data_IF_577502458517
#
_entry.id   IF_577502458517
#
_cell.length_a   1.000
_cell.length_b   1.000
_cell.length_c   1.000
_cell.angle_alpha   90.00
_cell.angle_beta   90.00
_cell.angle_gamma   90.00
#
_symmetry.space_group_name_H-M   'P 1'
#
loop_
_entity.id
_entity.type
_entity.pdbx_description
1 polymer ?
#
# COMPACT_ATOMS: atom_id res chain seq x y z
N UNK A 1 -30.60 -12.74 -20.68
CA UNK A 1 -29.34 -13.60 -20.54
C UNK A 1 -28.36 -12.53 -18.89
N UNK A 2 -28.96 -11.16 -18.56
CA UNK A 2 -27.87 -10.82 -17.48
C UNK A 2 -28.38 -11.80 -16.10
N UNK A 3 -29.31 -12.15 -15.83
CA UNK A 3 -30.13 -13.11 -14.56
C UNK A 3 -28.98 -13.98 -14.17
N UNK A 4 -27.88 -14.69 -15.33
CA UNK A 4 -26.91 -15.66 -14.84
C UNK A 4 -25.70 -15.70 -14.51
N UNK A 5 -24.70 -13.93 -15.52
CA UNK A 5 -23.68 -13.91 -15.42
C UNK A 5 -23.61 -13.22 -14.50
N UNK A 6 -23.26 -13.17 -13.37
CA UNK A 6 -22.80 -12.43 -11.84
C UNK A 6 -21.05 -11.34 -12.55
N UNK A 7 -21.49 -9.82 -12.40
CA UNK A 7 -20.15 -9.49 -13.09
C UNK A 7 -18.33 -10.05 -12.05
N UNK A 8 -17.87 -10.58 -12.92
CA UNK A 8 -16.68 -10.98 -12.29
C UNK A 8 -15.57 -10.05 -11.17
N UNK A 9 -16.29 -10.61 -9.44
CA UNK A 9 -15.78 -10.12 -8.56
C UNK A 9 -14.02 -10.89 -8.61
N UNK A 10 -13.29 -9.79 -8.91
CA UNK A 10 -11.66 -9.63 -9.07
C UNK A 10 -11.43 -9.33 -7.27
N UNK A 11 -11.40 -10.33 -6.37
CA UNK A 11 -10.76 -10.20 -5.35
C UNK A 11 -9.78 -10.02 -5.51
N UNK A 12 -8.98 -8.85 -4.91
CA UNK A 12 -7.12 -8.87 -4.92
C UNK A 12 -7.12 -8.69 -3.92
N UNK A 13 -6.32 -9.57 -3.61
CA UNK A 13 -5.72 -9.69 -1.93
C UNK A 13 -4.35 -9.58 -2.14
N UNK A 14 -3.62 -8.94 -1.52
CA UNK A 14 -2.01 -9.16 -1.21
C UNK A 14 -1.56 -10.01 -0.38
N UNK A 15 -0.90 -11.33 -1.03
CA UNK A 15 -0.26 -11.98 -0.28
C UNK A 15 0.49 -11.92 1.32
N UNK A 16 0.00 -12.39 2.18
CA UNK A 16 0.57 -12.84 2.91
C UNK A 16 1.90 -12.47 3.71
N UNK A 17 2.49 -13.40 2.93
CA UNK A 17 4.63 -12.91 3.35
C UNK A 17 4.91 -11.80 2.49
N UNK A 18 4.29 -11.29 1.51
CA UNK A 18 4.54 -9.71 1.21
C UNK A 18 4.17 -9.28 1.93
N UNK A 19 3.06 -8.85 2.45
CA UNK A 19 2.80 -7.86 3.77
C UNK A 19 3.66 -8.02 4.88
N UNK A 20 4.21 -9.05 5.61
CA UNK A 20 5.13 -9.85 6.15
C UNK A 20 6.56 -9.52 5.69
N UNK A 21 7.05 -9.18 4.57
CA UNK A 21 8.44 -8.55 4.32
C UNK A 21 8.10 -7.14 4.06
N UNK A 22 6.98 -6.78 3.81
CA UNK A 22 6.56 -5.16 4.02
C UNK A 22 6.85 -4.22 5.75
N UNK A 23 6.48 -5.07 6.57
CA UNK A 23 6.46 -5.02 8.13
C UNK A 23 8.04 -5.40 8.70
N UNK A 24 8.77 -6.79 7.89
CA UNK A 24 9.93 -6.46 8.40
C UNK A 24 10.55 -5.36 8.31
N UNK A 25 10.33 -5.05 6.47
CA UNK A 25 10.65 -3.51 5.99
C UNK A 25 11.12 -2.76 6.84
N UNK A 26 9.44 -2.05 7.01
CA UNK A 26 9.68 -0.90 7.76
C UNK A 26 10.57 -0.89 9.12
N UNK A 27 10.52 -2.19 9.90
CA UNK A 27 11.75 -1.66 10.83
C UNK A 27 12.93 -1.55 10.99
N UNK A 28 13.15 -1.79 9.69
CA UNK A 28 15.03 -1.85 8.97
C UNK A 28 14.84 -0.80 8.41
N UNK A 29 14.00 -0.56 8.13
CA UNK A 29 14.56 1.03 7.00
C UNK A 29 14.37 2.03 7.87
N UNK A 30 15.19 3.23 7.70
CA UNK A 30 15.61 3.93 8.83
C UNK A 30 14.60 5.41 8.02
N UNK A 31 14.53 5.42 6.71
CA UNK A 31 13.32 6.45 6.36
C UNK A 31 11.72 6.22 6.97
N UNK A 32 11.48 4.59 7.45
CA UNK A 32 10.26 4.49 7.35
C UNK A 32 9.97 4.02 9.14
N UNK A 33 11.18 3.54 9.82
CA UNK A 33 11.08 3.26 10.98
C UNK A 33 10.18 4.02 12.38
N UNK A 34 10.76 5.40 12.05
CA UNK A 34 9.92 5.54 13.07
C UNK A 34 8.37 6.42 12.56
N UNK A 35 8.26 6.79 11.26
CA UNK A 35 6.98 6.78 10.26
C UNK A 35 5.85 5.84 10.91
N UNK A 36 6.39 4.42 10.84
CA UNK A 36 5.62 3.48 10.91
C UNK A 36 5.38 3.29 12.31
N UNK A 37 6.28 3.34 13.35
CA UNK A 37 5.69 3.35 14.29
C UNK A 37 4.86 4.25 15.04
N UNK A 38 5.02 5.45 15.05
CA UNK A 38 4.41 6.78 15.42
C UNK A 38 3.08 6.89 14.50
N UNK A 39 2.80 5.93 13.22
CA UNK A 39 1.86 6.41 12.29
C UNK A 39 0.23 5.48 13.24
N UNK A 40 -1.27 6.31 13.21
CA UNK A 40 -1.74 6.06 13.51
C UNK A 40 -2.47 5.07 12.44
N UNK A 41 -4.11 4.19 13.55
CA UNK A 41 -4.42 3.64 12.53
C UNK A 41 -5.42 4.39 11.40
N UNK A 42 -5.79 4.01 10.42
CA UNK A 42 -6.95 4.50 9.33
C UNK A 42 -7.73 5.40 9.58
N UNK A 43 -8.19 5.10 10.49
CA UNK A 43 -9.48 5.45 11.57
C UNK A 43 -9.54 6.68 12.17
N UNK A 44 -7.68 6.81 12.52
CA UNK A 44 -7.35 8.16 13.15
C UNK A 44 -7.01 9.75 12.65
N UNK A 45 -6.51 9.06 10.77
CA UNK A 45 -6.50 10.46 10.08
C UNK A 45 -7.58 11.54 9.77
N UNK A 46 -8.53 11.43 10.93
CA UNK A 46 -8.52 12.92 10.57
C UNK A 46 -8.23 14.08 10.70
N UNK A 47 -7.31 14.40 11.26
CA UNK A 47 -6.64 15.35 11.62
C UNK A 47 -5.89 16.02 9.38
N UNK A 48 -5.97 16.63 8.94
CA UNK A 48 -5.77 17.42 7.97
C UNK A 48 -4.01 17.25 7.59
N UNK A 49 -3.41 17.78 8.94
CA UNK A 49 -1.86 18.00 9.19
C UNK A 49 -1.11 16.42 9.74
N UNK A 50 -1.76 15.32 9.57
CA UNK A 50 -1.21 13.87 9.75
C UNK A 50 -1.30 13.05 8.22
N UNK A 51 -0.04 13.32 7.84
CA UNK A 51 0.53 13.02 6.46
C UNK A 51 0.67 11.17 6.47
N UNK A 52 0.71 10.47 6.97
CA UNK A 52 1.31 9.13 7.33
C UNK A 52 0.07 8.22 8.44
N UNK A 53 -0.40 7.61 7.88
CA UNK A 53 -1.38 5.94 8.55
C UNK A 53 -1.30 4.86 8.23
N UNK A 54 -1.46 3.79 9.12
CA UNK A 54 -1.23 2.63 8.72
C UNK A 54 -2.89 2.16 8.37
N UNK A 55 -3.10 1.16 7.41
CA UNK A 55 -3.92 0.45 7.01
C UNK A 55 -4.45 -0.74 7.81
N UNK A 56 -5.61 -1.71 7.57
CA UNK A 56 -5.97 -2.58 8.57
C UNK A 56 -4.80 -3.74 8.16
N UNK A 57 -3.67 -3.59 7.31
CA UNK A 57 -2.89 -4.47 7.06
C UNK A 57 -1.34 -4.10 7.69
N UNK A 58 -1.48 -3.52 8.39
CA UNK A 58 -0.37 -2.55 9.05
C UNK A 58 0.46 -1.71 7.96
N UNK A 59 0.09 -1.76 6.79
CA UNK A 59 1.02 -1.10 5.89
C UNK A 59 1.10 0.20 5.72
N UNK A 60 2.06 1.07 5.87
CA UNK A 60 2.52 2.42 5.91
C UNK A 60 2.06 3.31 4.77
N UNK A 61 0.91 3.97 4.59
CA UNK A 61 0.51 5.61 4.06
C UNK A 61 1.41 6.81 3.68
N UNK A 62 1.27 7.49 3.02
CA UNK A 62 1.68 8.71 2.48
C UNK A 62 0.57 9.43 2.44
N UNK A 63 0.05 10.50 2.82
CA UNK A 63 -0.98 11.58 2.28
C UNK A 63 -0.16 12.32 1.29
N UNK A 64 0.01 12.17 0.04
CA UNK A 64 0.80 13.63 -0.59
C UNK A 64 -0.01 14.89 -0.45
N UNK A 65 0.15 15.96 -1.73
CA UNK A 65 -0.11 17.18 -1.74
C UNK A 65 -1.57 17.16 -2.07
N UNK A 66 -2.22 16.46 -2.50
CA UNK A 66 -3.36 16.02 -3.32
C UNK A 66 -4.26 14.97 -2.28
N UNK A 67 -3.71 14.78 -1.45
CA UNK A 67 -4.53 13.78 -0.17
C UNK A 67 -4.65 12.80 -0.50
N UNK A 68 -3.72 12.17 -1.69
CA UNK A 68 -3.77 11.03 -2.31
C UNK A 68 -3.04 9.68 -1.42
N UNK A 69 -3.36 8.53 -1.04
CA UNK A 69 -2.25 7.79 -0.60
C UNK A 69 -1.61 6.71 -1.25
N UNK A 70 -0.31 7.35 -0.75
CA UNK A 70 0.64 6.56 -1.17
C UNK A 70 1.33 5.50 -0.88
N UNK A 71 1.94 4.18 -1.04
CA UNK A 71 2.09 3.05 -0.32
C UNK A 71 3.65 3.79 0.07
N UNK A 72 4.16 3.67 1.03
CA UNK A 72 5.71 3.69 1.65
C UNK A 72 6.16 2.65 1.38
N UNK A 73 7.10 2.26 -0.11
CA UNK A 73 7.89 1.01 -0.37
C UNK A 73 9.02 0.65 0.29
N UNK A 74 9.33 0.33 1.53
CA UNK A 74 10.63 -0.26 2.06
C UNK A 74 11.66 -0.58 0.96
N UNK A 75 13.30 -0.27 1.79
CA UNK A 75 14.37 -0.71 0.52
C UNK A 75 14.40 -2.24 -0.22
N UNK A 76 13.99 -3.12 1.20
CA UNK A 76 14.45 -5.01 0.96
C UNK A 76 13.13 -5.72 -0.57
N UNK A 77 11.92 -4.02 -0.40
CA UNK A 77 10.62 -4.80 -1.23
C UNK A 77 10.74 -4.24 -2.81
N UNK A 78 11.22 -2.86 -2.75
CA UNK A 78 10.95 -2.32 -4.43
C UNK A 78 11.23 -2.87 -5.26
N UNK A 79 12.66 -3.90 -4.93
CA UNK A 79 12.82 -4.99 -6.11
C UNK A 79 11.48 -5.85 -6.24
N UNK A 80 11.25 -6.43 -5.23
CA UNK A 80 9.43 -6.90 -6.00
C UNK A 80 8.53 -6.11 -6.79
N UNK A 81 8.53 -4.88 -6.03
CA UNK A 81 7.41 -4.07 -6.33
C UNK A 81 7.63 -3.74 -8.10
N UNK A 82 8.95 -3.24 -8.03
CA UNK A 82 9.00 -2.62 -9.47
C UNK A 82 9.50 -4.49 -10.45
N UNK A 83 9.97 -5.25 -10.24
CA UNK A 83 9.32 -7.13 -10.74
C UNK A 83 7.82 -6.96 -10.87
N UNK A 84 7.28 -7.12 -10.33
CA UNK A 84 5.45 -7.19 -10.22
C UNK A 84 4.90 -5.69 -11.40
N UNK A 85 5.25 -5.06 -11.30
CA UNK A 85 4.90 -3.41 -11.96
C UNK A 85 5.34 -3.65 -13.38
N UNK A 86 6.50 -4.65 -13.85
CA UNK A 86 6.79 -4.83 -14.96
C UNK A 86 6.23 -5.99 -16.18
N UNK A 87 6.16 -7.42 -15.07
CA UNK A 87 5.31 -8.32 -15.06
C UNK A 87 3.90 -8.02 -15.56
N UNK A 88 3.09 -7.11 -15.07
CA UNK A 88 1.88 -6.93 -15.40
C UNK A 88 2.26 -5.69 -16.10
N UNK A 89 1.46 -6.55 -17.68
CA UNK A 89 1.50 -5.03 -18.32
C UNK A 89 0.20 -4.32 -18.78
N UNK A 90 -0.42 -4.83 -18.16
CA UNK A 90 -2.53 -4.30 -17.83
C UNK A 90 -2.48 -3.31 -16.45
N UNK A 91 -1.75 -3.77 -15.60
CA UNK A 91 -1.42 -2.99 -14.24
C UNK A 91 -1.39 -1.48 -13.93
N UNK A 92 -2.73 -0.87 -14.16
CA UNK A 92 -2.54 0.19 -13.38
C UNK A 92 -1.67 1.68 -13.73
N UNK A 93 -0.99 1.83 -14.67
CA UNK A 93 -0.15 3.32 -14.25
C UNK A 93 -0.96 4.10 -15.53
N UNK A 94 -2.03 4.34 -15.10
CA UNK A 94 -2.65 5.86 -15.66
C UNK A 94 -2.83 6.52 -14.71
N UNK A 95 -1.75 7.16 -14.99
CA UNK A 95 -1.08 9.07 -14.41
C UNK A 95 -0.82 9.58 -15.38
N UNK A 96 -0.86 10.11 -16.64
CA UNK A 96 0.16 11.17 -17.25
C UNK A 96 0.73 12.23 -16.99
#
# INVERSE_FOLDING_TARGET
>A
WEASNPPPNIQVSVDDQLIKEFIEGYQQDVAFKNKWKDAPGRDKIRDPGMRFYKDDADLLFFRDADYQPRLCVPKNVRNIVLNEAHDQPFGGAHAG
#
